data_IF_180875067856
#
_entry.id   IF_180875067856
#
_cell.length_a   1.000
_cell.length_b   1.000
_cell.length_c   1.000
_cell.angle_alpha   90.00
_cell.angle_beta   90.00
_cell.angle_gamma   90.00
#
_symmetry.space_group_name_H-M   'P 1'
#
loop_
_entity.id
_entity.type
_entity.pdbx_description
1 polymer ?
#
# COMPACT_ATOMS: atom_id res chain seq x y z
N UNK A 1 8.11 21.01 3.37
CA UNK A 1 6.68 20.38 3.48
C UNK A 1 7.19 19.09 3.11
N UNK A 2 5.90 18.10 3.94
CA UNK A 2 6.35 17.12 3.49
C UNK A 2 5.65 16.56 2.55
N UNK A 3 6.19 15.23 2.06
CA UNK A 3 5.32 14.40 0.96
C UNK A 3 4.06 13.73 0.95
N UNK A 4 3.24 14.03 0.44
CA UNK A 4 1.81 12.71 0.67
C UNK A 4 2.68 11.33 0.73
N UNK A 5 1.96 10.12 1.66
CA UNK A 5 2.35 9.21 1.69
C UNK A 5 1.44 7.99 0.74
N UNK A 6 2.06 6.90 0.39
CA UNK A 6 0.94 6.26 -0.45
C UNK A 6 1.17 4.86 0.01
N UNK A 7 0.04 4.00 0.33
CA UNK A 7 0.50 2.47 1.17
C UNK A 7 0.55 1.72 -0.07
N UNK A 8 1.23 0.59 0.16
CA UNK A 8 1.05 -0.59 -0.84
C UNK A 8 -0.17 -1.87 -0.30
N UNK A 9 -1.16 -1.84 -1.24
CA UNK A 9 -1.91 -2.57 -0.74
C UNK A 9 -1.76 -3.88 -1.72
N UNK A 10 -1.11 -5.24 -1.39
CA UNK A 10 -1.29 -6.29 -2.23
C UNK A 10 -1.16 -7.52 -1.28
N UNK A 11 -1.56 -8.69 -2.55
CA UNK A 11 -1.16 -10.34 -1.67
C UNK A 11 -0.22 -10.44 -1.09
N UNK A 12 -0.34 -10.88 -0.05
CA UNK A 12 1.14 -11.50 0.41
C UNK A 12 0.97 -13.01 0.79
N UNK A 13 0.10 -13.52 1.81
CA UNK A 13 0.65 -14.43 2.25
C UNK A 13 0.04 -15.58 0.93
N UNK A 14 0.64 -17.12 1.14
CA UNK A 14 0.32 -17.95 -0.14
C UNK A 14 0.54 -17.48 -1.36
N UNK A 15 1.56 -16.32 -1.78
CA UNK A 15 2.81 -16.10 -2.59
C UNK A 15 3.89 -16.08 -2.52
N UNK A 16 4.52 -15.98 -3.50
CA UNK A 16 5.82 -16.47 -3.42
C UNK A 16 6.44 -14.96 -3.02
N UNK A 17 7.11 -15.02 -1.88
CA UNK A 17 7.88 -13.92 -1.44
C UNK A 17 8.77 -12.50 -2.29
N UNK A 18 9.31 -13.67 -3.47
CA UNK A 18 10.15 -12.54 -4.16
C UNK A 18 9.54 -12.06 -5.08
N UNK A 19 8.62 -12.93 -5.78
CA UNK A 19 7.27 -12.15 -6.37
C UNK A 19 6.88 -10.62 -6.02
N UNK A 20 6.16 -10.74 -4.89
CA UNK A 20 5.90 -9.97 -3.84
C UNK A 20 6.77 -8.88 -3.62
N UNK A 21 8.02 -8.94 -2.74
CA UNK A 21 9.46 -8.16 -3.00
C UNK A 21 9.64 -7.55 -4.08
N UNK A 22 9.32 -8.07 -5.64
CA UNK A 22 9.76 -7.29 -7.00
C UNK A 22 7.92 -6.52 -6.99
N UNK A 23 6.69 -7.02 -7.01
CA UNK A 23 5.72 -6.00 -7.02
C UNK A 23 6.04 -4.57 -6.26
N UNK A 24 6.16 -4.94 -5.05
CA UNK A 24 6.31 -3.94 -4.26
C UNK A 24 7.28 -3.25 -4.59
N UNK A 25 8.21 -3.25 -5.12
CA UNK A 25 9.66 -2.53 -5.33
C UNK A 25 9.53 -1.68 -6.56
N UNK A 26 8.49 -2.57 -7.64
CA UNK A 26 7.73 -1.71 -8.99
C UNK A 26 7.03 -0.48 -8.25
N UNK A 27 6.14 -0.83 -7.51
CA UNK A 27 5.21 0.24 -6.98
C UNK A 27 5.77 1.34 -6.62
N UNK A 28 6.89 0.99 -5.30
CA UNK A 28 7.51 2.29 -4.41
C UNK A 28 8.37 2.83 -5.84
N UNK A 29 8.81 2.51 -6.50
CA UNK A 29 9.69 2.74 -7.83
C UNK A 29 8.90 4.12 -8.58
N UNK A 30 7.96 3.79 -8.84
CA UNK A 30 6.70 4.82 -9.64
C UNK A 30 6.22 5.41 -8.97
N UNK A 31 5.66 5.09 -7.62
CA UNK A 31 4.73 6.36 -6.21
C UNK A 31 6.06 7.27 -6.12
N UNK A 32 7.41 7.09 -5.95
CA UNK A 32 8.52 8.04 -5.64
C UNK A 32 8.50 9.01 -6.96
N UNK A 33 8.59 8.16 -8.15
CA UNK A 33 8.88 8.88 -9.24
C UNK A 33 7.96 10.08 -9.59
N UNK A 34 6.77 10.21 -9.01
CA UNK A 34 5.68 10.98 -9.31
C UNK A 34 5.35 11.89 -7.76
N UNK A 35 6.48 11.64 -7.24
CA UNK A 35 6.92 12.82 -6.13
C UNK A 35 6.20 12.16 -5.07
N UNK A 36 5.74 10.69 -4.59
CA UNK A 36 4.74 10.31 -3.39
C UNK A 36 5.85 9.84 -2.71
N UNK A 37 5.53 9.77 -1.06
CA UNK A 37 6.24 8.91 -0.45
C UNK A 37 6.09 7.15 -0.29
N UNK A 38 6.81 6.72 -0.81
CA UNK A 38 5.91 5.11 -1.08
C UNK A 38 6.17 4.40 0.42
N UNK A 39 4.69 3.53 0.99
CA UNK A 39 5.50 3.23 2.60
C UNK A 39 5.11 1.73 1.60
N UNK A 40 6.10 0.59 2.15
CA UNK A 40 5.40 -0.74 1.63
C UNK A 40 5.18 -1.69 2.94
N UNK A 41 4.32 -2.69 2.75
CA UNK A 41 3.85 -3.56 3.92
C UNK A 41 5.14 -4.49 4.58
N UNK A 42 6.05 -4.75 3.27
CA UNK A 42 7.48 -5.58 3.73
C UNK A 42 8.85 -4.73 4.37
N UNK A 43 8.35 -3.52 4.22
CA UNK A 43 9.29 -2.60 5.37
C UNK A 43 8.89 -2.02 6.40
N UNK A 44 7.04 -1.98 6.91
CA UNK A 44 6.75 -1.64 7.93
C UNK A 44 6.44 -2.93 9.09
N UNK A 45 6.63 -4.25 8.33
CA UNK A 45 6.21 -5.36 9.27
C UNK A 45 7.32 -6.47 8.20
N UNK A 46 8.29 -5.93 8.72
CA UNK A 46 9.72 -7.41 7.97
C UNK A 46 10.31 -8.34 9.00
N UNK A 47 9.73 -8.09 10.27
CA UNK A 47 10.05 -9.96 10.73
C UNK A 47 9.30 -11.04 10.30
N UNK A 48 9.85 -11.94 9.65
CA UNK A 48 9.60 -13.49 9.15
C UNK A 48 8.37 -14.28 10.40
N UNK A 49 8.66 -14.04 11.57
CA UNK A 49 8.37 -14.93 12.44
C UNK A 49 7.04 -13.95 13.33
N UNK A 50 6.91 -12.80 12.98
CA UNK A 50 5.79 -12.28 13.64
C UNK A 50 4.24 -13.23 12.92
N UNK A 51 3.38 -12.97 13.60
CA UNK A 51 1.92 -13.46 13.87
C UNK A 51 1.75 -12.93 12.56
N UNK A 52 0.34 -13.34 11.91
CA UNK A 52 -0.61 -12.90 11.31
C UNK A 52 -1.23 -11.54 11.53
N UNK A 53 -1.47 -11.67 12.97
CA UNK A 53 -2.29 -10.42 13.67
C UNK A 53 -1.57 -9.54 13.77
N UNK A 54 -0.23 -9.81 14.05
CA UNK A 54 0.89 -8.65 14.08
C UNK A 54 1.45 -7.81 12.89
N UNK A 55 1.32 -8.39 11.99
CA UNK A 55 1.44 -7.78 10.79
C UNK A 55 0.22 -7.24 9.88
N UNK A 56 -1.18 -7.32 9.82
CA UNK A 56 -1.94 -6.74 9.98
C UNK A 56 -2.17 -5.45 10.77
N UNK A 57 -1.76 -5.68 12.21
CA UNK A 57 -1.65 -4.62 12.69
C UNK A 57 -0.39 -3.52 12.80
N UNK A 58 0.36 -3.86 12.16
CA UNK A 58 1.39 -3.00 11.79
C UNK A 58 1.27 -2.07 10.60
N UNK A 59 0.25 -3.21 9.53
CA UNK A 59 0.30 -2.50 8.25
C UNK A 59 -0.97 -1.47 8.39
N UNK A 60 -2.24 -1.91 9.51
CA UNK A 60 -3.07 -1.31 9.43
C UNK A 60 -2.63 0.38 9.94
N UNK A 61 -1.91 0.32 10.78
CA UNK A 61 -0.65 1.81 11.71
C UNK A 61 -0.85 1.99 10.31
N UNK A 62 0.26 1.37 9.75
CA UNK A 62 1.30 2.66 8.63
C UNK A 62 0.05 3.30 7.65
N UNK A 63 -0.62 2.54 7.17
CA UNK A 63 -1.96 3.11 6.32
C UNK A 63 -2.53 3.97 6.57
N UNK A 64 -3.13 3.95 8.37
CA UNK A 64 -3.81 5.40 8.53
C UNK A 64 -2.30 6.69 8.98
N UNK A 65 -1.16 6.00 8.74
CA UNK A 65 -0.44 7.24 8.60
C UNK A 65 -0.39 8.07 7.42
N UNK A 66 -1.04 7.36 6.00
CA UNK A 66 -1.11 7.61 4.97
C UNK A 66 -2.05 8.60 4.08
N UNK A 67 -1.45 9.04 3.06
CA UNK A 67 -2.56 9.71 2.54
C UNK A 67 -3.78 9.11 1.96
N UNK A 68 -2.46 7.98 1.18
CA UNK A 68 -3.43 6.91 -0.34
C UNK A 68 -2.96 6.11 0.24
N UNK A 69 -3.76 5.15 -0.54
CA UNK A 69 -3.81 3.63 -0.58
C UNK A 69 -3.84 3.27 -1.91
N UNK A 70 -3.08 2.38 -2.59
CA UNK A 70 -2.88 1.54 -4.00
C UNK A 70 -3.07 0.53 -3.76
N UNK A 71 -4.04 -0.57 -4.45
CA UNK A 71 -4.44 -1.67 -4.42
C UNK A 71 -3.89 -2.59 -5.74
N UNK A 72 -2.86 -3.57 -5.74
CA UNK A 72 -2.56 -4.16 -7.10
C UNK A 72 -3.12 -5.17 -7.22
N UNK A 73 -3.17 -5.83 -8.45
CA UNK A 73 -3.89 -6.71 -8.78
C UNK A 73 -4.18 -7.79 -7.85
N UNK A 74 -5.44 -8.32 -7.76
CA UNK A 74 -5.51 -9.63 -6.97
C UNK A 74 -5.43 -9.00 -5.45
N UNK A 75 -5.96 -8.06 -5.49
CA UNK A 75 -5.87 -7.36 -3.89
C UNK A 75 -7.51 -7.83 -3.42
N UNK A 76 -8.85 -7.75 -4.13
CA UNK A 76 -9.59 -8.52 -3.72
C UNK A 76 -10.09 -9.89 -2.98
N UNK A 77 -8.78 -10.66 -4.05
CA UNK A 77 -8.52 -12.23 -3.32
C UNK A 77 -7.85 -12.08 -1.96
N UNK A 78 -7.69 -11.03 -1.22
CA UNK A 78 -6.96 -10.97 -0.26
C UNK A 78 -7.68 -10.62 0.96
N UNK A 79 -7.35 -11.16 2.22
CA UNK A 79 -8.22 -10.91 3.39
C UNK A 79 -7.50 -9.73 3.82
N UNK A 80 -6.54 -9.60 4.03
CA UNK A 80 -4.89 -8.50 4.48
C UNK A 80 -5.95 -7.16 3.66
N UNK A 81 -5.64 -7.75 2.48
CA UNK A 81 -6.36 -6.28 1.68
C UNK A 81 -7.51 -5.93 1.48
N UNK A 82 -8.65 -6.72 1.28
CA UNK A 82 -10.16 -6.18 2.06
C UNK A 82 -10.49 -5.68 3.08
N UNK A 83 -9.10 -5.85 4.16
CA UNK A 83 -9.34 -5.37 5.38
C UNK A 83 -8.67 -4.06 5.35
N UNK A 84 -7.47 -3.76 4.65
CA UNK A 84 -7.06 -2.49 4.48
C UNK A 84 -8.22 -1.63 3.66
N UNK A 85 -8.62 -1.80 2.95
CA UNK A 85 -9.08 -1.69 1.62
C UNK A 85 -10.60 -0.75 2.63
N UNK A 86 -11.11 -1.82 3.56
CA UNK A 86 -12.29 -0.82 4.03
C UNK A 86 -11.91 -0.07 5.28
N UNK A 87 -10.34 -0.26 5.79
CA UNK A 87 -9.78 0.85 6.46
C UNK A 87 -9.39 2.20 5.83
N UNK A 88 -9.44 2.32 4.50
CA UNK A 88 -8.94 3.34 4.06
C UNK A 88 -9.85 4.13 3.93
N UNK A 89 -11.32 3.38 3.35
CA UNK A 89 -12.99 4.07 3.14
C UNK A 89 -13.44 4.54 4.46
N UNK A 90 -12.67 4.24 5.94
CA UNK A 90 -13.32 4.28 6.99
C UNK A 90 -12.85 5.48 7.15
N UNK A 91 -11.71 5.93 7.33
CA UNK A 91 -10.91 6.84 7.24
C UNK A 91 -10.64 7.83 6.38
N UNK A 92 -11.54 7.63 5.57
CA UNK A 92 -11.38 8.56 4.00
C UNK A 92 -9.88 8.72 3.59
N UNK A 93 -9.32 8.00 3.17
CA UNK A 93 -8.10 7.75 2.90
C UNK A 93 -8.53 7.54 1.06
N UNK A 94 -7.54 8.22 0.28
CA UNK A 94 -7.74 8.03 -1.11
C UNK A 94 -7.07 6.72 -1.53
N UNK A 95 -8.36 6.25 -2.42
CA UNK A 95 -8.22 4.32 -2.84
C UNK A 95 -7.79 4.18 -4.64
N UNK A 96 -6.70 3.85 -4.56
CA UNK A 96 -6.18 4.03 -5.71
C UNK A 96 -6.35 2.62 -6.71
N UNK A 97 -7.04 2.47 -7.78
CA UNK A 97 -6.72 0.75 -7.92
C UNK A 97 -5.96 1.12 -9.46
N UNK A 98 -4.82 1.94 -9.91
CA UNK A 98 -4.56 1.52 -10.81
C UNK A 98 -2.94 2.39 -11.22
N UNK A 99 -1.97 2.26 -12.14
CA UNK A 99 -1.48 3.52 -12.03
C UNK A 99 -1.91 4.86 -12.77
N UNK A 100 -2.62 4.44 -13.59
CA UNK A 100 -3.83 6.08 -14.00
C UNK A 100 -4.29 6.73 -13.04
N UNK A 101 -4.70 5.82 -11.92
CA UNK A 101 -5.29 6.29 -11.23
C UNK A 101 -4.65 6.94 -10.42
N UNK A 102 -3.11 6.23 -9.74
CA UNK A 102 -2.01 7.47 -8.82
C UNK A 102 -1.58 8.29 -9.93
N UNK A 103 -1.60 8.21 -11.25
CA UNK A 103 -0.76 9.18 -12.10
C UNK A 103 -2.13 10.95 -12.05
N UNK A 104 -3.24 10.54 -11.49
CA UNK A 104 -4.36 11.65 -11.47
C UNK A 104 -4.32 12.17 -10.33
N UNK A 105 -4.39 11.49 -9.30
CA UNK A 105 -4.35 11.72 -7.89
C UNK A 105 -3.09 12.72 -7.84
N UNK A 106 -1.94 12.53 -8.41
CA UNK A 106 -0.69 13.46 -8.01
C UNK A 106 -0.91 14.30 -8.63
N UNK A 107 -1.57 14.99 -10.50
CA UNK A 107 -2.36 15.53 -10.15
C UNK A 107 -3.18 16.74 -9.64
N UNK A 108 -3.69 16.05 -9.12
CA UNK A 108 -5.18 16.40 -8.08
C UNK A 108 -4.68 17.17 -6.93
N UNK A 109 -3.26 16.57 -6.62
CA UNK A 109 -2.91 17.15 -5.59
C UNK A 109 -1.60 18.47 -5.44
N UNK A 110 -1.45 18.78 -6.39
CA UNK A 110 -0.15 19.26 -7.36
C UNK A 110 1.06 19.10 -7.61
N UNK A 111 1.36 18.03 -7.80
CA UNK A 111 2.43 17.00 -7.71
C UNK A 111 3.01 16.96 -9.31
#
# INVERSE_FOLDING_TARGET
MSKKKVYISLPITGYDIKDVEKRCKSASELIEQLGFEAVSPLEVSSNPDASYEEHIGRDITALLQCDAVIFLEGWHYSNGCSLEYSAAGIYEKERLFSIGALKRYAKEVGI
#
